data_IF_076881211760
#
_entry.id   IF_076881211760
#
_cell.length_a   1.000
_cell.length_b   1.000
_cell.length_c   1.000
_cell.angle_alpha   90.00
_cell.angle_beta   90.00
_cell.angle_gamma   90.00
#
_symmetry.space_group_name_H-M   'P 1'
#
loop_
_entity.id
_entity.type
_entity.pdbx_description
1 polymer ?
#
# COMPACT_ATOMS: atom_id res chain seq x y z
N UNK A 1 -41.42 6.72 21.26
CA UNK A 1 -40.39 7.90 20.55
C UNK A 1 -38.83 7.17 20.94
N UNK A 2 -38.66 6.29 21.52
CA UNK A 2 -37.32 5.99 22.35
C UNK A 2 -36.06 5.29 21.23
N UNK A 3 -37.09 4.79 19.91
CA UNK A 3 -36.16 3.74 19.08
C UNK A 3 -35.10 4.45 17.66
N UNK A 4 -35.90 5.74 17.54
CA UNK A 4 -35.07 6.45 16.23
C UNK A 4 -34.06 7.29 16.72
N UNK A 5 -33.30 7.55 17.86
CA UNK A 5 -32.47 7.42 18.53
C UNK A 5 -31.38 7.14 19.07
N UNK A 6 -31.80 5.76 19.06
CA UNK A 6 -30.47 4.44 19.26
C UNK A 6 -30.10 4.15 17.83
N UNK A 7 -31.13 3.82 16.87
CA UNK A 7 -30.49 3.92 15.18
C UNK A 7 -29.70 4.74 14.30
N UNK A 8 -30.25 5.96 15.51
CA UNK A 8 -28.86 7.26 14.55
C UNK A 8 -27.65 7.36 15.16
N UNK A 9 -27.85 6.41 16.11
CA UNK A 9 -25.87 6.79 16.92
C UNK A 9 -25.19 5.57 16.51
N UNK A 10 -26.42 4.40 16.47
CA UNK A 10 -25.40 3.23 15.60
C UNK A 10 -25.10 3.44 14.19
N UNK A 11 -25.76 4.29 13.61
CA UNK A 11 -25.52 4.31 12.63
C UNK A 11 -24.10 5.26 12.41
N UNK A 12 -24.14 6.51 13.13
CA UNK A 12 -23.18 7.50 13.39
C UNK A 12 -21.95 6.71 13.59
N UNK A 13 -21.72 6.00 14.61
CA UNK A 13 -20.77 5.18 14.89
C UNK A 13 -20.25 4.12 14.01
N UNK A 14 -21.23 3.34 13.60
CA UNK A 14 -20.73 2.35 12.26
C UNK A 14 -19.88 3.62 11.20
N UNK A 15 -20.58 4.75 10.75
CA UNK A 15 -20.16 5.37 9.74
C UNK A 15 -18.60 5.49 10.42
N UNK A 16 -18.38 6.47 11.79
CA UNK A 16 -16.90 6.76 12.65
C UNK A 16 -15.90 5.58 12.38
N UNK A 17 -16.46 4.34 12.61
CA UNK A 17 -15.84 3.49 12.61
C UNK A 17 -14.76 3.04 11.40
N UNK A 18 -15.99 3.15 10.47
CA UNK A 18 -15.76 3.16 9.04
C UNK A 18 -14.33 3.96 8.35
N UNK A 19 -14.36 5.09 8.94
CA UNK A 19 -13.42 6.18 8.76
C UNK A 19 -12.26 5.87 9.46
N UNK A 20 -12.34 5.41 10.46
CA UNK A 20 -11.19 4.84 11.29
C UNK A 20 -10.54 3.67 10.44
N UNK A 21 -11.02 2.92 10.53
CA UNK A 21 -10.55 1.50 9.51
C UNK A 21 -10.04 2.39 8.29
N UNK A 22 -10.20 3.44 7.36
CA UNK A 22 -9.17 3.80 6.39
C UNK A 22 -7.65 3.81 6.60
N UNK A 23 -7.69 4.18 8.03
CA UNK A 23 -6.39 4.71 8.07
C UNK A 23 -5.29 2.95 8.99
N UNK A 24 -5.31 2.36 8.62
CA UNK A 24 -5.27 0.79 8.84
C UNK A 24 -5.05 -0.07 8.44
N UNK A 25 -4.46 -1.15 7.89
CA UNK A 25 -4.52 -2.52 6.74
C UNK A 25 -5.43 -2.98 7.02
N UNK A 26 -6.54 -3.31 6.41
CA UNK A 26 -7.42 -3.60 5.83
C UNK A 26 -7.63 -5.00 6.78
N UNK A 27 -6.69 -6.29 6.79
CA UNK A 27 -6.57 -7.05 7.49
C UNK A 27 -6.54 -7.28 8.84
N UNK A 28 -5.87 -6.11 9.34
CA UNK A 28 -5.65 -5.33 11.04
C UNK A 28 -7.14 -5.04 11.04
N UNK A 29 -8.05 -4.51 10.48
CA UNK A 29 -9.34 -3.77 10.54
C UNK A 29 -10.42 -5.15 10.86
N UNK A 30 -10.06 -6.05 9.61
CA UNK A 30 -11.02 -7.16 10.14
C UNK A 30 -10.58 -8.37 11.01
N UNK A 31 -9.62 -8.32 11.67
CA UNK A 31 -8.90 -8.95 12.68
C UNK A 31 -9.84 -8.52 14.47
N UNK A 32 -9.50 -7.17 14.29
CA UNK A 32 -10.31 -6.11 15.09
C UNK A 32 -11.56 -6.42 15.07
N UNK A 33 -12.55 -6.67 14.17
CA UNK A 33 -13.54 -6.43 14.30
C UNK A 33 -13.82 -7.88 14.51
N UNK A 34 -13.14 -9.02 14.56
CA UNK A 34 -13.73 -10.30 14.95
C UNK A 34 -12.94 -10.96 16.37
N UNK A 35 -12.49 -10.49 16.42
CA UNK A 35 -11.51 -10.82 17.77
C UNK A 35 -11.42 -9.70 18.90
N UNK A 36 -11.35 -8.51 18.46
CA UNK A 36 -11.10 -7.39 19.56
C UNK A 36 -9.70 -6.64 18.83
N UNK A 37 -9.47 -5.56 19.96
CA UNK A 37 -8.20 -4.77 19.81
C UNK A 37 -6.98 -5.85 20.53
N UNK A 38 -5.84 -6.12 19.13
CA UNK A 38 -4.80 -6.85 20.03
C UNK A 38 -4.22 -6.23 21.08
N UNK A 39 -3.35 -6.87 22.12
CA UNK A 39 -2.94 -6.35 22.73
C UNK A 39 -1.43 -5.52 22.44
N UNK A 40 -1.11 -4.20 23.22
CA UNK A 40 -0.08 -3.81 22.45
C UNK A 40 0.87 -4.73 22.43
N UNK A 41 2.38 -4.46 22.16
CA UNK A 41 3.68 -5.33 22.19
C UNK A 41 3.36 -7.11 22.05
N UNK A 42 2.24 -7.62 21.82
CA UNK A 42 2.04 -8.99 21.64
C UNK A 42 2.24 -9.19 20.35
N UNK A 43 3.04 -10.12 19.50
CA UNK A 43 3.14 -10.67 18.23
C UNK A 43 1.91 -11.61 17.87
N UNK A 44 1.65 -11.00 16.79
CA UNK A 44 0.55 -12.18 15.93
C UNK A 44 1.52 -12.64 14.85
N UNK A 45 2.04 -14.03 15.12
CA UNK A 45 2.51 -14.76 14.07
C UNK A 45 1.48 -15.12 12.67
N UNK A 46 2.08 -15.09 11.51
CA UNK A 46 1.07 -15.51 10.35
C UNK A 46 2.55 -15.78 9.25
N UNK A 47 2.28 -16.71 8.39
CA UNK A 47 2.42 -16.41 7.10
C UNK A 47 2.05 -16.18 5.87
N UNK A 48 2.57 -14.99 5.23
CA UNK A 48 2.41 -14.26 4.40
C UNK A 48 3.41 -14.16 3.39
N UNK A 49 2.76 -13.75 1.62
CA UNK A 49 3.43 -13.11 0.65
C UNK A 49 3.36 -11.24 0.94
N UNK A 50 4.53 -10.99 0.78
CA UNK A 50 5.14 -9.53 1.19
C UNK A 50 5.23 -9.09 -0.47
N UNK A 51 4.83 -7.56 -0.36
CA UNK A 51 5.29 -7.05 -2.33
C UNK A 51 6.22 -5.62 -1.74
N UNK A 52 6.88 -5.31 -2.16
CA UNK A 52 7.89 -4.13 -2.22
C UNK A 52 7.30 -3.23 -3.47
N UNK A 53 7.17 -2.50 -3.69
CA UNK A 53 7.36 -1.35 -5.06
C UNK A 53 7.38 0.26 -4.73
N UNK A 54 8.41 0.14 -6.02
CA UNK A 54 8.84 1.58 -5.60
C UNK A 54 8.98 2.22 -7.10
N UNK A 55 7.65 3.40 -7.41
CA UNK A 55 8.00 4.26 -8.72
C UNK A 55 9.13 4.79 -9.36
N UNK A 56 9.78 3.72 -10.16
CA UNK A 56 10.74 4.46 -11.47
C UNK A 56 10.18 5.74 -11.90
N UNK A 57 11.12 6.85 -11.47
CA UNK A 57 11.00 8.33 -12.84
C UNK A 57 10.20 9.50 -11.34
N UNK A 58 9.53 8.72 -10.48
CA UNK A 58 8.88 9.63 -9.68
C UNK A 58 9.67 10.85 -9.38
N UNK A 59 10.70 10.53 -8.39
CA UNK A 59 11.63 11.16 -8.01
C UNK A 59 12.26 12.90 -9.00
N UNK A 60 12.48 12.11 -9.64
CA UNK A 60 12.88 13.33 -11.05
C UNK A 60 11.86 14.30 -11.32
N UNK A 61 10.33 13.47 -11.41
CA UNK A 61 9.29 14.15 -11.48
C UNK A 61 8.97 15.23 -10.78
N UNK A 62 9.06 15.00 -9.31
CA UNK A 62 8.71 15.84 -8.06
C UNK A 62 9.55 16.53 -8.12
N UNK A 63 10.97 16.38 -8.12
CA UNK A 63 12.22 17.95 -8.16
C UNK A 63 11.45 18.52 -9.39
N UNK A 64 10.96 18.36 -10.30
CA UNK A 64 10.68 19.40 -11.49
C UNK A 64 9.62 19.74 -11.70
N UNK A 65 8.46 19.48 -10.99
CA UNK A 65 7.21 19.85 -10.33
C UNK A 65 7.38 20.78 -8.98
N UNK A 66 8.01 20.41 -8.17
CA UNK A 66 8.23 21.34 -7.12
C UNK A 66 9.06 22.92 -7.75
N UNK A 67 9.74 22.98 -8.71
CA UNK A 67 10.39 24.27 -9.43
C UNK A 67 9.25 24.98 -10.12
N UNK A 68 7.91 24.26 -10.46
CA UNK A 68 6.77 25.51 -10.37
C UNK A 68 5.87 26.07 -9.75
N UNK A 69 7.00 25.91 -8.30
CA UNK A 69 5.78 26.44 -7.26
C UNK A 69 4.17 25.69 -6.72
N UNK A 70 3.21 26.52 -6.24
CA UNK A 70 2.30 25.74 -5.70
C UNK A 70 1.58 24.74 -7.08
N UNK A 71 1.11 25.15 -8.23
CA UNK A 71 0.85 24.42 -9.21
C UNK A 71 1.44 22.81 -9.62
N UNK A 72 3.09 23.58 -9.18
CA UNK A 72 3.62 22.18 -9.14
C UNK A 72 3.35 20.88 -8.33
N UNK A 73 2.73 21.56 -7.04
CA UNK A 73 2.57 20.92 -6.12
C UNK A 73 1.37 19.93 -6.31
N UNK A 74 0.08 20.81 -6.48
CA UNK A 74 -0.97 20.51 -6.78
C UNK A 74 -1.49 19.04 -8.16
N UNK A 75 -0.13 19.37 -9.16
CA UNK A 75 -0.05 18.68 -10.23
C UNK A 75 0.36 17.13 -9.53
N UNK A 76 1.36 17.17 -8.54
CA UNK A 76 2.28 15.97 -7.73
C UNK A 76 1.22 15.03 -7.26
N UNK A 77 0.63 16.04 -6.42
CA UNK A 77 -0.06 15.85 -5.63
C UNK A 77 -1.73 14.56 -6.74
N UNK A 78 -2.10 15.33 -7.82
CA UNK A 78 -2.45 14.77 -8.70
C UNK A 78 -2.48 13.44 -9.55
N UNK A 79 -1.52 13.43 -9.85
CA UNK A 79 -0.70 12.47 -10.16
C UNK A 79 -0.32 11.51 -8.90
N UNK A 80 -0.19 11.55 -8.07
CA UNK A 80 0.53 10.65 -6.76
C UNK A 80 -0.96 9.86 -6.03
N UNK A 81 -1.98 11.12 -6.37
CA UNK A 81 -3.13 10.38 -6.22
C UNK A 81 -4.01 9.19 -6.93
N UNK A 82 -4.17 9.51 -8.22
CA UNK A 82 -4.80 8.68 -9.18
C UNK A 82 -3.81 7.56 -9.39
N UNK A 83 -2.41 7.19 -9.54
CA UNK A 83 -1.40 6.27 -9.86
C UNK A 83 -1.68 5.49 -8.52
N UNK A 84 -1.63 6.12 -7.07
CA UNK A 84 -1.22 5.14 -6.01
C UNK A 84 -3.35 4.66 -6.05
N UNK A 85 -4.17 5.50 -6.29
CA UNK A 85 -5.53 4.97 -5.53
C UNK A 85 -5.81 3.81 -6.58
N UNK A 86 -5.39 3.60 -8.17
CA UNK A 86 -5.23 2.36 -9.16
C UNK A 86 -4.61 1.37 -8.32
N UNK A 87 -3.81 1.67 -7.52
CA UNK A 87 -2.65 0.35 -7.31
C UNK A 87 -3.35 -0.16 -6.25
N UNK A 88 -3.70 0.46 -5.23
CA UNK A 88 -4.26 0.34 -3.73
C UNK A 88 -6.12 -0.76 -4.58
N UNK A 89 -6.36 0.03 -4.68
CA UNK A 89 -7.63 -1.01 -5.92
C UNK A 89 -7.37 -2.41 -6.18
N UNK A 90 -5.93 -2.67 -6.82
CA UNK A 90 -5.67 -3.83 -7.26
C UNK A 90 -5.15 -4.86 -6.51
N UNK A 91 -4.50 -3.82 -5.32
CA UNK A 91 -4.08 -5.19 -3.57
C UNK A 91 -5.46 -5.65 -3.44
N UNK A 92 -6.44 -4.61 -2.55
CA UNK A 92 -7.47 -5.12 -2.44
C UNK A 92 -8.42 -5.54 -3.03
N UNK A 93 -8.10 -5.88 -4.39
CA UNK A 93 -9.33 -6.76 -4.93
C UNK A 93 -8.55 -8.33 -5.13
N UNK A 94 -6.79 -8.23 -4.66
CA UNK A 94 -6.61 -9.35 -4.22
C UNK A 94 -6.43 -10.23 -2.88
N UNK A 95 -7.02 -9.26 -2.05
CA UNK A 95 -7.00 -9.42 -0.42
C UNK A 95 -5.81 -9.20 0.16
N UNK A 96 -4.81 -8.63 -0.23
CA UNK A 96 -3.84 -7.53 -0.02
C UNK A 96 -4.14 -6.49 1.54
N UNK A 97 -3.18 -5.73 1.57
CA UNK A 97 -3.21 -4.92 2.45
C UNK A 97 -1.74 -4.14 2.25
N UNK A 98 -2.13 -2.70 1.84
CA UNK A 98 -1.23 -1.79 1.95
C UNK A 98 -1.02 -1.55 3.59
N UNK A 99 1.06 -2.05 4.02
CA UNK A 99 1.32 -1.95 5.11
C UNK A 99 1.95 -0.45 5.28
N UNK A 100 2.67 0.35 4.49
CA UNK A 100 3.09 1.24 5.32
C UNK A 100 3.69 1.77 3.60
N UNK A 101 3.54 3.52 4.00
CA UNK A 101 4.43 4.10 2.47
C UNK A 101 5.47 4.83 2.89
N UNK A 102 6.24 4.58 1.88
CA UNK A 102 8.00 5.11 1.95
C UNK A 102 8.15 6.39 0.87
N UNK A 103 7.50 7.56 1.40
CA UNK A 103 7.64 8.36 -0.16
C UNK A 103 6.72 7.98 -1.74
N UNK A 104 7.36 7.52 -2.45
CA UNK A 104 6.65 6.67 -3.89
C UNK A 104 7.00 5.21 -3.83
N UNK A 105 7.51 4.72 -2.78
CA UNK A 105 7.27 3.04 -2.53
C UNK A 105 5.96 2.93 -1.61
N UNK A 106 6.24 1.65 -1.47
CA UNK A 106 4.95 0.87 -0.67
C UNK A 106 5.47 -0.98 0.01
N UNK A 107 4.79 -0.95 0.74
CA UNK A 107 5.08 -2.36 1.31
C UNK A 107 3.60 -2.80 1.41
N UNK A 108 3.44 -3.83 0.88
CA UNK A 108 1.78 -4.41 0.85
C UNK A 108 1.98 -5.97 1.25
N UNK A 109 1.34 -6.64 1.85
CA UNK A 109 1.21 -7.91 2.52
C UNK A 109 -0.20 -8.69 2.28
N UNK A 110 -0.14 -9.80 1.97
CA UNK A 110 -1.38 -10.72 1.71
C UNK A 110 -1.15 -11.83 2.75
N UNK A 111 -1.68 -11.70 3.94
CA UNK A 111 -1.90 -12.66 4.65
C UNK A 111 -2.54 -14.49 4.26
N UNK A 112 -1.75 -15.61 4.38
CA UNK A 112 -1.66 -16.68 4.02
C UNK A 112 -2.78 -17.93 4.77
N UNK A 113 -3.57 -17.42 4.47
CA UNK A 113 -4.93 -18.56 5.43
C UNK A 113 -5.54 -19.46 4.48
N UNK A 114 -4.89 -19.45 3.25
CA UNK A 114 -5.41 -20.97 2.32
C UNK A 114 -4.50 -21.27 1.72
N UNK A 115 -3.19 -21.18 1.44
CA UNK A 115 -1.61 -21.54 0.87
C UNK A 115 -1.82 -20.81 -0.49
N UNK A 116 -2.58 -19.31 -0.86
CA UNK A 116 -2.80 -18.88 -2.03
C UNK A 116 -1.98 -17.15 -1.64
N UNK A 117 -1.45 -17.20 -0.95
CA UNK A 117 -0.78 -15.44 -0.71
C UNK A 117 0.29 -15.31 -1.66
N UNK A 118 1.31 -16.11 -1.84
CA UNK A 118 2.47 -16.35 -2.90
C UNK A 118 1.43 -15.86 -4.73
N UNK A 119 0.78 -16.79 -4.94
CA UNK A 119 -0.10 -16.76 -5.89
C UNK A 119 -0.68 -15.06 -6.10
N UNK A 120 -1.25 -14.33 -5.21
CA UNK A 120 -1.89 -13.46 -5.29
C UNK A 120 -1.30 -12.29 -5.00
N UNK A 121 -0.14 -12.73 -4.64
CA UNK A 121 0.99 -11.53 -4.34
C UNK A 121 1.24 -10.97 -6.06
N UNK A 122 1.90 -12.35 -6.58
CA UNK A 122 2.57 -12.49 -8.11
C UNK A 122 1.60 -12.21 -9.04
N UNK A 123 0.39 -12.38 -8.82
CA UNK A 123 -0.54 -11.88 -9.21
C UNK A 123 -0.68 -10.24 -9.79
N UNK A 124 -0.73 -9.59 -8.27
CA UNK A 124 -0.65 -7.79 -7.99
C UNK A 124 0.21 -7.30 -8.47
N UNK A 125 1.48 -8.16 -8.37
CA UNK A 125 2.29 -7.46 -8.68
C UNK A 125 2.39 -7.71 -10.44
N UNK A 126 2.03 -8.46 -11.04
CA UNK A 126 1.93 -8.38 -12.64
C UNK A 126 0.87 -7.60 -13.25
N UNK A 127 -0.36 -6.92 -12.21
CA UNK A 127 -1.43 -6.55 -12.62
C UNK A 127 -0.88 -5.05 -12.13
N UNK A 128 -0.11 -4.38 -11.17
CA UNK A 128 0.65 -3.25 -10.94
C UNK A 128 1.49 -2.99 -12.24
N UNK A 129 2.36 -3.93 -12.27
CA UNK A 129 3.17 -3.57 -13.89
C UNK A 129 2.30 -3.37 -14.87
N UNK A 130 1.05 -4.24 -15.26
CA UNK A 130 0.52 -3.98 -16.14
C UNK A 130 -0.40 -2.44 -16.10
N UNK A 131 -0.99 -2.36 -15.01
CA UNK A 131 -1.62 -0.73 -15.06
C UNK A 131 -0.68 0.55 -15.31
N UNK A 132 1.09 -0.02 -14.66
CA UNK A 132 1.73 1.06 -15.02
C UNK A 132 2.12 1.19 -16.64
N UNK A 133 2.34 0.64 -17.35
CA UNK A 133 2.78 0.61 -18.49
C UNK A 133 1.48 1.10 -19.39
N UNK A 134 -0.02 0.55 -19.05
CA UNK A 134 -1.06 1.03 -20.00
C UNK A 134 -1.76 2.06 -19.71
N UNK A 135 -1.55 2.88 -18.10
CA UNK A 135 -2.39 4.10 -17.70
C UNK A 135 -1.45 4.80 -17.45
N UNK A 136 -0.20 4.41 -17.07
CA UNK A 136 0.88 5.56 -16.67
C UNK A 136 1.96 5.81 -17.38
N UNK A 137 2.31 4.96 -17.94
CA UNK A 137 3.93 4.88 -18.70
C UNK A 137 4.74 6.24 -19.15
N UNK A 138 3.38 7.45 -19.28
CA UNK A 138 3.18 8.60 -19.95
C UNK A 138 2.49 9.16 -19.12
N UNK A 139 2.80 9.91 -18.52
CA UNK A 139 2.07 11.35 -17.46
C UNK A 139 1.72 12.44 -18.31
N UNK A 140 0.75 13.26 -18.70
CA UNK A 140 0.53 14.38 -18.85
C UNK A 140 0.55 15.50 -17.31
N UNK A 141 1.19 16.72 -17.60
CA UNK A 141 1.15 17.68 -16.23
C UNK A 141 1.01 18.35 -17.00
N UNK A 142 0.25 19.13 -16.34
CA UNK A 142 -0.17 20.99 -16.65
C UNK A 142 0.55 22.11 -16.25
N UNK A 143 1.93 22.03 -17.10
CA UNK A 143 2.81 22.72 -17.03
C UNK A 143 3.15 24.02 -16.99
N UNK A 144 3.70 25.08 -16.67
CA UNK A 144 3.69 26.55 -17.49
C UNK A 144 4.37 26.37 -18.82
N UNK A 145 3.76 27.24 -20.07
CA UNK A 145 4.18 27.22 -21.29
C UNK A 145 5.82 27.39 -21.34
N UNK A 146 6.72 26.46 -22.18
CA UNK A 146 7.96 26.21 -21.92
C UNK A 146 8.46 25.06 -21.38
N UNK A 147 7.61 24.62 -20.20
CA UNK A 147 8.26 23.30 -19.35
C UNK A 147 7.57 21.66 -20.42
N UNK A 148 8.34 21.25 -19.86
CA UNK A 148 7.85 20.20 -20.58
C UNK A 148 6.94 19.02 -19.70
N UNK A 149 5.81 18.90 -20.69
CA UNK A 149 4.16 18.30 -19.90
C UNK A 149 4.51 16.64 -19.48
N UNK A 150 5.47 15.88 -19.75
CA UNK A 150 5.62 14.31 -19.78
C UNK A 150 6.76 14.36 -19.04
N UNK A 151 6.03 12.68 -18.15
CA UNK A 151 6.76 12.38 -17.43
C UNK A 151 6.79 10.80 -17.74
N UNK A 152 7.80 9.99 -18.00
CA UNK A 152 7.47 8.37 -18.20
C UNK A 152 7.79 7.78 -16.35
N UNK A 153 7.01 7.30 -16.79
CA UNK A 153 6.82 6.22 -14.86
C UNK A 153 6.96 4.96 -14.87
N UNK A 154 7.92 4.68 -14.54
CA UNK A 154 7.28 2.87 -14.09
C UNK A 154 7.29 1.86 -12.98
N UNK A 155 7.49 0.82 -12.73
CA UNK A 155 7.45 0.39 -10.96
C UNK A 155 8.33 -0.97 -11.30
N UNK A 156 9.21 -0.74 -10.49
CA UNK A 156 9.79 -2.09 -9.81
C UNK A 156 9.19 -2.78 -8.38
N UNK A 157 9.15 -4.23 -8.92
CA UNK A 157 8.48 -4.74 -7.23
C UNK A 157 9.27 -5.41 -6.90
N UNK A 158 9.93 -6.02 -5.66
CA UNK A 158 9.55 -7.20 -5.05
C UNK A 158 9.33 -8.01 -4.57
N UNK A 159 8.99 -9.73 -4.63
CA UNK A 159 8.19 -9.95 -3.81
C UNK A 159 8.62 -11.50 -2.98
N UNK A 160 8.32 -11.28 -2.01
CA UNK A 160 8.72 -12.46 -0.86
C UNK A 160 8.04 -13.09 -0.44
N UNK A 161 8.21 -14.32 0.53
CA UNK A 161 7.17 -15.16 0.98
C UNK A 161 7.31 -15.71 2.43
N UNK A 162 7.01 -15.49 3.87
CA UNK A 162 7.47 -16.45 4.74
C UNK A 162 6.51 -15.97 5.96
N UNK A 163 7.68 -16.45 7.18
CA UNK A 163 7.17 -15.84 8.23
C UNK A 163 6.92 -14.81 8.30
N UNK A 164 5.79 -14.04 9.17
CA UNK A 164 5.86 -12.36 9.29
C UNK A 164 5.04 -12.38 10.60
N UNK A 165 5.30 -11.41 11.09
CA UNK A 165 4.71 -11.17 12.71
C UNK A 165 4.07 -9.96 12.50
N UNK A 166 2.69 -9.58 12.82
CA UNK A 166 2.37 -8.18 13.13
C UNK A 166 2.37 -8.12 14.05
N UNK A 167 2.37 -6.53 14.98
CA UNK A 167 2.52 -5.98 16.32
C UNK A 167 2.20 -4.50 16.19
N UNK A 168 1.15 -4.87 17.51
CA UNK A 168 0.83 -3.01 17.82
C UNK A 168 1.77 -2.97 18.88
N UNK A 169 2.32 -1.55 18.70
CA UNK A 169 3.55 -0.91 19.47
C UNK A 169 3.02 0.80 19.87
N UNK A 170 3.65 1.20 21.20
CA UNK A 170 2.95 1.89 21.53
C UNK A 170 2.13 2.00 22.55
N UNK A 171 1.59 3.57 23.00
CA UNK A 171 0.78 3.33 24.09
C UNK A 171 -0.62 3.74 23.42
N UNK A 172 -1.64 2.82 24.00
CA UNK A 172 -3.22 3.05 23.85
C UNK A 172 -4.02 4.17 23.99
N UNK A 173 -3.01 4.77 24.87
CA UNK A 173 -3.95 6.01 25.36
C UNK A 173 -3.39 6.92 24.37
N UNK A 174 -2.25 7.10 23.76
CA UNK A 174 -1.75 8.12 22.72
C UNK A 174 -1.54 8.01 21.19
N UNK A 175 -1.23 7.00 20.62
CA UNK A 175 -1.01 6.39 19.53
C UNK A 175 -0.06 4.68 19.92
N UNK A 176 -1.07 4.15 18.81
CA UNK A 176 -0.37 2.67 18.20
C UNK A 176 0.30 2.98 16.99
N UNK A 177 1.01 2.37 16.47
CA UNK A 177 1.63 1.98 15.31
C UNK A 177 1.46 0.42 15.09
N UNK A 178 1.25 0.34 13.42
CA UNK A 178 1.04 -1.23 13.12
C UNK A 178 2.51 -1.20 12.44
N UNK A 179 2.95 -2.25 13.15
CA UNK A 179 4.79 -3.00 12.52
C UNK A 179 4.22 -4.18 12.18
N UNK A 180 4.68 -4.95 10.71
CA UNK A 180 4.73 -5.88 10.30
C UNK A 180 6.79 -6.15 10.52
N UNK A 181 6.67 -7.06 10.24
CA UNK A 181 8.24 -7.96 10.45
C UNK A 181 8.44 -9.10 9.77
N UNK A 182 9.79 -9.84 9.75
CA UNK A 182 9.72 -10.77 9.53
C UNK A 182 10.65 -11.32 7.98
N UNK A 183 10.62 -12.89 7.44
CA UNK A 183 11.91 -12.94 6.58
C UNK A 183 10.61 -12.75 5.19
N UNK A 184 9.54 -12.95 5.30
CA UNK A 184 9.24 -11.91 3.51
C UNK A 184 9.13 -10.95 4.12
N UNK A 185 9.04 -10.37 4.31
CA UNK A 185 9.15 -8.93 4.81
C UNK A 185 11.01 -8.38 3.61
N UNK A 186 12.01 -9.11 4.32
CA UNK A 186 13.49 -9.13 4.28
C UNK A 186 13.34 -9.67 3.08
N UNK A 187 12.78 -10.52 2.21
CA UNK A 187 13.31 -11.39 1.36
C UNK A 187 12.44 -10.21 -0.16
N UNK A 188 11.07 -9.56 0.43
CA UNK A 188 10.44 -8.73 -0.58
C UNK A 188 11.65 -7.50 -0.62
N UNK A 189 12.04 -7.10 0.28
CA UNK A 189 12.85 -5.95 0.55
C UNK A 189 14.28 -6.19 -0.26
N UNK A 190 14.57 -7.15 -0.27
CA UNK A 190 16.16 -7.66 -1.05
C UNK A 190 15.89 -7.76 -2.57
N UNK A 191 14.36 -8.59 -2.74
CA UNK A 191 14.22 -8.81 -4.09
C UNK A 191 14.04 -7.17 -4.88
N UNK A 192 13.20 -6.52 -4.48
CA UNK A 192 13.08 -5.10 -4.63
C UNK A 192 14.57 -4.13 -5.31
N UNK A 193 15.41 -4.31 -4.06
CA UNK A 193 16.95 -4.06 -4.17
C UNK A 193 17.55 -4.16 -5.71
N UNK A 194 17.04 -5.33 -5.90
CA UNK A 194 17.54 -6.13 -7.52
C UNK A 194 17.00 -6.18 -8.50
N UNK A 195 15.70 -5.27 -8.87
CA UNK A 195 14.67 -5.56 -9.29
C UNK A 195 14.91 -3.78 -10.19
N UNK A 196 15.28 -3.90 -11.47
CA UNK A 196 15.13 -2.47 -12.36
C UNK A 196 14.24 -2.01 -12.61
N UNK A 197 14.08 -0.64 -13.31
CA UNK A 197 12.59 -0.47 -13.20
C UNK A 197 11.80 -1.26 -14.29
N UNK A 198 10.67 -1.72 -14.37
CA UNK A 198 9.94 -2.46 -15.07
C UNK A 198 9.75 -4.20 -14.76
N UNK A 199 10.73 -4.48 -13.54
CA UNK A 199 10.89 -5.83 -13.05
C UNK A 199 10.11 -6.20 -12.21
N UNK A 200 9.72 -7.52 -11.98
CA UNK A 200 9.44 -8.10 -10.98
C UNK A 200 10.01 -8.75 -10.66
N UNK A 201 11.02 -9.19 -9.52
CA UNK A 201 11.61 -10.30 -8.97
C UNK A 201 10.98 -10.70 -7.73
N UNK A 202 11.15 -12.04 -7.84
CA UNK A 202 9.89 -12.96 -6.60
C UNK A 202 11.81 -13.54 -5.68
N UNK A 203 11.68 -14.02 -4.61
CA UNK A 203 12.33 -14.74 -3.99
C UNK A 203 12.30 -15.91 -4.32
N UNK A 204 13.22 -17.01 -3.67
CA UNK A 204 12.68 -18.70 -3.91
C UNK A 204 11.63 -19.15 -3.13
N UNK A 205 11.10 -18.53 -1.78
CA UNK A 205 9.94 -19.15 -1.15
C UNK A 205 8.74 -19.01 -2.18
N UNK A 206 8.87 -18.07 -2.98
CA UNK A 206 7.53 -17.75 -3.89
C UNK A 206 6.74 -18.21 -4.86
N UNK A 207 8.29 -19.13 -5.61
CA UNK A 207 8.01 -20.27 -6.18
C UNK A 207 8.01 -21.83 -6.21
#
# INVERSE_FOLDING_TARGET
MSTSTASKEQLATGQRLRQLAAYIPTTLADRIMRQGLPTPGEPHALNAATLFSDISGFTGMSEELASDGPRGAEELNRVLLVTVTAMIDVIHELGGAVNHFYGDAMSVYFPDSDGTAAQRALLCAQRMQQLMLTSFSRVVTNRPPGKHPFFDLTIKIGVGYGRCQELLVGNPQQSLEFVLTGTAVDEAAAAERHASAGDIIASAAVL
#
